data_IF_864389454091
#
_entry.id   IF_864389454091
#
_cell.length_a   1.000
_cell.length_b   1.000
_cell.length_c   1.000
_cell.angle_alpha   90.00
_cell.angle_beta   90.00
_cell.angle_gamma   90.00
#
_symmetry.space_group_name_H-M   'P 1'
#
loop_
_entity.id
_entity.type
_entity.pdbx_description
1 polymer ?
#
# COMPACT_ATOMS: atom_id res chain seq x y z
N UNK A 1 -1.91 -2.63 19.66
CA UNK A 1 -3.09 -2.58 18.92
C UNK A 1 -3.94 -3.47 20.63
N UNK A 2 -2.99 -4.57 20.46
CA UNK A 2 -3.68 -5.64 21.98
C UNK A 2 -4.41 -4.86 23.18
N UNK A 3 -3.48 -4.09 23.22
CA UNK A 3 -3.66 -3.10 24.84
C UNK A 3 -4.48 -2.22 24.29
N UNK A 4 -5.30 -1.98 23.36
CA UNK A 4 -6.34 -1.11 23.49
C UNK A 4 -7.73 -2.30 23.01
N UNK A 5 -7.91 -3.70 22.62
CA UNK A 5 -8.54 -4.36 22.41
C UNK A 5 -9.36 -5.27 23.57
N UNK A 6 -8.05 -5.42 24.56
CA UNK A 6 -7.93 -6.03 25.69
C UNK A 6 -8.48 -5.26 26.85
N UNK A 7 -8.71 -4.06 26.76
CA UNK A 7 -8.72 -2.85 28.04
C UNK A 7 -10.35 -2.94 28.19
N UNK A 8 -9.97 -3.79 29.82
CA UNK A 8 -11.63 -3.85 30.21
C UNK A 8 -12.47 -2.70 30.39
N UNK A 9 -11.90 -0.89 30.68
CA UNK A 9 -12.39 -0.04 31.40
C UNK A 9 -12.61 0.99 29.87
N UNK A 10 -13.42 0.58 28.91
CA UNK A 10 -14.05 1.25 27.90
C UNK A 10 -15.35 1.63 27.96
N UNK A 11 -16.15 2.58 28.21
CA UNK A 11 -17.51 2.97 28.02
C UNK A 11 -17.77 2.83 26.41
N UNK A 12 -17.18 1.76 25.47
CA UNK A 12 -18.07 1.15 23.87
C UNK A 12 -18.18 -0.55 24.89
N UNK A 13 -19.54 -0.69 23.33
CA UNK A 13 -19.58 -1.87 23.54
C UNK A 13 -18.29 -2.53 23.39
N UNK A 14 -18.10 -4.35 23.35
CA UNK A 14 -17.05 -4.70 23.19
C UNK A 14 -16.69 -5.23 21.70
N UNK A 15 -15.32 -4.99 21.50
CA UNK A 15 -15.35 -5.58 20.60
C UNK A 15 -14.48 -7.30 19.56
N UNK A 16 -15.40 -7.60 18.64
CA UNK A 16 -14.79 -9.15 18.65
C UNK A 16 -13.22 -9.25 18.01
N UNK A 17 -12.39 -10.20 18.81
CA UNK A 17 -10.61 -9.67 17.77
C UNK A 17 -10.95 -11.36 16.84
N UNK A 18 -10.81 -10.82 15.68
CA UNK A 18 -10.60 -12.16 14.38
C UNK A 18 -8.97 -12.09 14.55
N UNK A 19 -8.21 -12.71 14.35
CA UNK A 19 -6.76 -12.63 14.04
C UNK A 19 -6.48 -14.35 12.59
N UNK A 20 -6.36 -13.08 11.50
CA UNK A 20 -5.97 -14.30 10.75
C UNK A 20 -4.76 -14.24 9.61
N UNK A 21 -3.90 -15.66 9.57
CA UNK A 21 -2.58 -15.75 9.31
C UNK A 21 -2.36 -14.52 7.74
N UNK A 22 -1.69 -14.32 7.71
CA UNK A 22 -0.67 -12.84 6.90
C UNK A 22 -0.25 -13.89 5.48
N UNK A 23 -1.31 -13.00 4.14
CA UNK A 23 -0.82 -13.75 2.98
C UNK A 23 0.87 -13.49 3.02
N UNK A 24 1.29 -14.89 2.39
CA UNK A 24 2.65 -14.54 1.48
C UNK A 24 2.80 -15.05 0.28
N UNK A 25 3.65 -14.23 -0.63
CA UNK A 25 4.15 -14.58 -1.76
C UNK A 25 6.07 -14.86 -1.83
N UNK A 26 5.65 -16.65 -2.79
CA UNK A 26 7.24 -16.16 -2.62
C UNK A 26 8.09 -16.27 -1.28
N UNK A 27 7.20 -17.22 -0.29
CA UNK A 27 7.79 -17.49 1.18
C UNK A 27 8.10 -16.00 1.80
N UNK A 28 7.56 -14.95 1.54
CA UNK A 28 7.68 -13.66 2.12
C UNK A 28 6.52 -12.97 2.14
N UNK A 29 5.87 -12.77 3.90
CA UNK A 29 4.99 -11.59 4.01
C UNK A 29 4.67 -10.61 2.86
N UNK A 30 3.91 -10.33 2.37
CA UNK A 30 2.93 -8.97 1.62
C UNK A 30 3.07 -7.98 2.27
N UNK A 31 3.62 -6.80 1.89
CA UNK A 31 4.07 -5.81 2.44
C UNK A 31 3.66 -4.31 2.08
N UNK A 32 3.08 -3.45 2.65
CA UNK A 32 2.80 -2.46 2.04
C UNK A 32 4.55 -1.54 2.07
N UNK A 33 5.05 -2.05 2.44
CA UNK A 33 6.93 -1.20 2.56
C UNK A 33 7.69 -1.42 1.28
N UNK A 34 7.15 -2.85 0.94
CA UNK A 34 7.72 -3.59 -0.16
C UNK A 34 7.01 -2.94 -0.94
N UNK A 35 5.69 -2.91 -1.13
CA UNK A 35 4.81 -2.15 -2.49
C UNK A 35 5.73 -0.70 -2.65
N UNK A 36 5.65 0.26 -1.78
CA UNK A 36 6.19 1.34 -1.86
C UNK A 36 7.61 1.44 -2.29
N UNK A 37 8.96 0.85 -1.78
CA UNK A 37 10.23 0.37 -2.21
C UNK A 37 10.19 0.10 -3.66
N UNK A 38 9.05 -0.90 -4.33
CA UNK A 38 9.26 -1.01 -5.38
C UNK A 38 8.69 0.32 -6.42
N UNK A 39 7.50 0.60 -5.92
CA UNK A 39 6.59 1.74 -6.69
C UNK A 39 8.00 2.82 -6.67
N UNK A 40 8.77 3.34 -5.86
CA UNK A 40 9.83 4.04 -5.91
C UNK A 40 10.70 3.50 -6.81
N UNK A 41 11.16 2.43 -7.34
CA UNK A 41 11.99 2.20 -8.79
C UNK A 41 11.07 1.84 -9.74
N UNK A 42 10.00 2.19 -9.94
CA UNK A 42 8.65 1.90 -10.82
C UNK A 42 8.66 0.74 -11.53
N UNK A 43 9.16 -0.60 -10.71
CA UNK A 43 8.89 -1.77 -10.79
C UNK A 43 7.64 -2.16 -10.63
N UNK A 44 6.78 -2.03 -11.82
CA UNK A 44 5.35 -2.26 -11.75
C UNK A 44 5.27 -4.41 -11.73
N UNK A 45 6.36 -4.62 -12.54
CA UNK A 45 6.34 -6.29 -12.78
C UNK A 45 6.43 -6.64 -11.45
N UNK A 46 7.24 -6.57 -10.64
CA UNK A 46 7.19 -7.05 -9.24
C UNK A 46 6.62 -6.58 -8.46
N UNK A 47 5.57 -5.63 -8.41
CA UNK A 47 4.46 -5.18 -7.60
C UNK A 47 3.03 -5.80 -8.10
N UNK A 48 3.04 -6.87 -9.50
CA UNK A 48 2.10 -7.01 -9.97
C UNK A 48 1.66 -8.11 -9.31
N UNK A 49 2.26 -9.36 -8.60
CA UNK A 49 2.14 -10.06 -7.71
C UNK A 49 1.60 -9.68 -6.05
N UNK A 50 1.67 -8.79 -5.60
CA UNK A 50 1.71 -8.19 -4.60
C UNK A 50 0.60 -7.64 -4.32
N UNK A 51 -0.23 -7.48 -5.19
CA UNK A 51 -1.56 -6.60 -5.44
C UNK A 51 -2.62 -6.91 -5.60
N UNK A 52 -3.68 -6.44 -5.64
CA UNK A 52 -4.78 -6.66 -6.82
C UNK A 52 -4.28 -6.02 -7.87
N UNK A 53 -5.49 -6.37 -9.41
CA UNK A 53 -5.20 -5.93 -10.68
C UNK A 53 -5.83 -4.70 -10.52
N UNK A 54 -7.16 -4.21 -9.88
CA UNK A 54 -7.71 -3.07 -9.52
C UNK A 54 -6.53 -2.00 -8.79
N UNK A 55 -5.79 -2.29 -7.85
CA UNK A 55 -4.82 -1.77 -7.14
C UNK A 55 -3.36 -1.38 -8.26
N UNK A 56 -3.00 -2.28 -9.06
CA UNK A 56 -1.87 -2.27 -9.89
C UNK A 56 -2.13 -1.43 -11.09
N UNK A 57 -3.63 -1.00 -11.30
CA UNK A 57 -4.22 -0.12 -12.83
C UNK A 57 -4.31 1.26 -12.01
N UNK A 58 -4.20 1.53 -10.51
CA UNK A 58 -3.62 2.63 -9.49
C UNK A 58 -2.91 3.19 -9.75
N UNK A 59 -2.06 2.61 -9.68
CA UNK A 59 -0.53 2.52 -9.34
C UNK A 59 0.26 3.14 -10.40
N UNK A 60 -0.24 2.48 -11.76
CA UNK A 60 -0.02 2.71 -12.77
C UNK A 60 -0.38 4.39 -13.50
N UNK A 61 -1.35 4.82 -12.84
CA UNK A 61 -2.32 5.76 -13.16
C UNK A 61 -1.28 7.31 -12.21
N UNK A 62 -1.15 6.40 -10.96
CA UNK A 62 -0.40 7.33 -10.42
C UNK A 62 0.96 8.14 -10.77
N UNK A 63 1.80 7.30 -11.22
CA UNK A 63 2.50 7.47 -11.76
C UNK A 63 2.34 7.87 -13.03
N UNK A 64 1.66 7.69 -13.90
CA UNK A 64 1.82 8.46 -15.36
C UNK A 64 1.28 10.12 -14.79
N UNK A 65 0.66 10.36 -13.65
CA UNK A 65 0.03 11.72 -13.63
C UNK A 65 1.70 12.57 -12.96
N UNK A 66 2.14 11.80 -11.71
CA UNK A 66 3.56 11.74 -11.22
C UNK A 66 4.74 12.47 -12.34
N UNK A 67 4.48 11.95 -13.72
CA UNK A 67 5.17 12.13 -14.85
C UNK A 67 4.85 13.72 -15.72
N UNK A 68 3.18 13.49 -15.74
CA UNK A 68 2.89 14.90 -16.62
C UNK A 68 3.44 15.94 -15.74
N UNK A 69 2.96 15.94 -14.35
CA UNK A 69 3.39 16.64 -13.55
C UNK A 69 4.84 17.27 -13.31
N UNK A 70 6.03 16.42 -13.51
CA UNK A 70 7.36 16.50 -13.44
C UNK A 70 7.37 17.64 -14.94
N UNK A 71 7.46 16.78 -16.22
CA UNK A 71 7.22 17.55 -17.18
C UNK A 71 6.67 18.62 -17.14
N UNK A 72 5.41 19.06 -17.05
CA UNK A 72 5.10 20.64 -16.88
C UNK A 72 5.89 21.69 -15.79
N UNK A 73 6.40 21.08 -14.70
CA UNK A 73 7.39 22.02 -14.11
C UNK A 73 8.64 22.14 -14.68
N UNK A 74 9.09 21.39 -15.54
CA UNK A 74 10.36 21.61 -16.37
C UNK A 74 9.69 22.61 -17.68
N UNK A 75 8.57 22.98 -18.42
CA UNK A 75 8.22 23.58 -19.60
C UNK A 75 7.60 25.17 -19.16
N UNK A 76 7.66 25.56 -17.94
CA UNK A 76 7.65 27.01 -17.22
C UNK A 76 8.62 27.34 -17.54
N UNK A 77 9.60 28.46 -18.11
CA UNK A 77 10.92 29.00 -17.84
C UNK A 77 10.01 30.03 -16.98
N UNK A 78 10.98 30.65 -16.01
CA UNK A 78 11.09 31.64 -14.77
C UNK A 78 10.91 33.21 -15.96
#
# INVERSE_FOLDING_TARGET
MRYWLETPTISAPPIELVEIERLRYQEMPISASRVRQLLAKNDLTAIAPLVPAVTLHYLQNLLEHSRQDAAARQKTPA
#
